data_IF_119298465380
#
_entry.id   IF_119298465380
#
_cell.length_a   1.000
_cell.length_b   1.000
_cell.length_c   1.000
_cell.angle_alpha   90.00
_cell.angle_beta   90.00
_cell.angle_gamma   90.00
#
_symmetry.space_group_name_H-M   'P 1'
#
loop_
_entity.id
_entity.type
_entity.pdbx_description
1 polymer ?
#
# COMPACT_ATOMS: atom_id res chain seq x y z
N UNK A 1 -54.34 15.09 -7.83
CA UNK A 1 -53.35 15.40 -7.25
C UNK A 1 -52.32 16.87 -7.29
N UNK A 2 -52.33 17.35 -6.09
CA UNK A 2 -51.93 18.50 -6.60
C UNK A 2 -50.30 18.21 -6.91
N UNK A 3 -49.07 18.97 -7.87
CA UNK A 3 -48.11 18.74 -8.42
C UNK A 3 -47.05 18.99 -7.13
N UNK A 4 -47.66 20.14 -6.36
CA UNK A 4 -46.69 20.29 -4.85
C UNK A 4 -47.06 19.27 -3.70
N UNK A 5 -48.17 18.15 -3.81
CA UNK A 5 -48.17 17.45 -3.09
C UNK A 5 -47.41 16.02 -3.18
N UNK A 6 -47.44 15.93 -4.32
CA UNK A 6 -46.91 14.87 -5.19
C UNK A 6 -44.79 15.02 -5.07
N UNK A 7 -44.76 16.06 -5.60
CA UNK A 7 -43.62 16.27 -4.77
C UNK A 7 -42.80 16.38 -3.54
N UNK A 8 -43.79 16.49 -2.78
CA UNK A 8 -43.80 16.70 -1.27
C UNK A 8 -43.61 15.09 -0.77
N UNK A 9 -44.57 14.43 -1.28
CA UNK A 9 -44.52 13.07 -1.16
C UNK A 9 -43.38 12.14 -1.60
N UNK A 10 -43.11 12.46 -2.97
CA UNK A 10 -41.25 11.72 -3.36
C UNK A 10 -40.65 12.29 -2.12
N UNK A 11 -40.33 13.84 -2.01
CA UNK A 11 -39.44 13.98 -1.36
C UNK A 11 -39.24 12.95 -0.02
N UNK A 12 -40.60 13.13 0.69
CA UNK A 12 -40.48 12.20 1.89
C UNK A 12 -40.01 10.55 1.76
N UNK A 13 -40.68 10.28 0.53
CA UNK A 13 -40.52 8.87 0.51
C UNK A 13 -38.96 8.89 0.17
N UNK A 14 -38.43 9.45 -0.80
CA UNK A 14 -36.73 9.54 -0.76
C UNK A 14 -36.14 9.43 0.40
N UNK A 15 -36.41 10.45 1.57
CA UNK A 15 -36.00 10.81 2.46
C UNK A 15 -36.05 9.53 4.03
N UNK A 16 -37.07 8.64 3.77
CA UNK A 16 -37.26 7.61 3.87
C UNK A 16 -36.89 6.37 3.80
N UNK A 17 -36.54 6.47 2.54
CA UNK A 17 -35.55 4.96 1.49
C UNK A 17 -34.19 5.37 1.92
N UNK A 18 -33.55 6.89 1.88
CA UNK A 18 -32.27 6.97 2.01
C UNK A 18 -31.99 6.87 3.83
N UNK A 19 -32.84 7.04 4.50
CA UNK A 19 -32.67 7.17 6.17
C UNK A 19 -32.83 5.53 6.26
N UNK A 20 -34.03 4.44 5.72
CA UNK A 20 -33.63 3.16 6.06
C UNK A 20 -32.50 2.80 5.20
N UNK A 21 -32.01 3.35 4.23
CA UNK A 21 -30.71 2.51 3.57
C UNK A 21 -29.32 3.27 4.14
N UNK A 22 -29.29 3.97 5.04
CA UNK A 22 -28.54 4.12 6.12
C UNK A 22 -28.34 3.64 7.47
N UNK A 23 -29.16 3.14 8.01
CA UNK A 23 -29.29 2.23 8.94
C UNK A 23 -28.98 0.86 8.44
N UNK A 24 -29.09 0.57 7.29
CA UNK A 24 -29.53 -0.87 6.48
C UNK A 24 -27.67 -1.35 6.38
N UNK A 25 -26.62 0.02 6.85
CA UNK A 25 -24.80 -0.18 5.93
C UNK A 25 -24.42 -0.52 7.62
N UNK A 26 -23.83 -1.68 7.05
CA UNK A 26 -22.81 -2.86 7.87
C UNK A 26 -22.24 -1.65 9.34
N UNK A 27 -22.36 -2.05 10.91
CA UNK A 27 -21.80 -1.52 11.46
C UNK A 27 -20.56 -1.75 11.61
N UNK A 28 -19.58 -0.13 11.48
CA UNK A 28 -17.77 -0.41 11.78
C UNK A 28 -17.06 -0.18 12.98
N UNK A 29 -18.19 0.16 13.96
CA UNK A 29 -17.67 0.71 15.45
C UNK A 29 -16.78 -0.40 15.86
N UNK A 30 -17.31 -2.01 15.66
CA UNK A 30 -16.56 -2.98 16.26
C UNK A 30 -15.08 -2.68 15.36
N UNK A 31 -14.65 -2.54 14.86
CA UNK A 31 -13.45 -2.02 13.69
C UNK A 31 -12.28 -1.22 14.43
N UNK A 32 -12.62 -0.64 15.56
CA UNK A 32 -11.96 -0.20 16.30
C UNK A 32 -11.17 -0.90 17.07
N UNK A 33 -12.13 -1.59 18.02
CA UNK A 33 -11.13 -2.47 18.58
C UNK A 33 -10.73 -4.22 18.15
N UNK A 34 -11.56 -4.70 17.24
CA UNK A 34 -11.36 -6.05 16.69
C UNK A 34 -11.05 -5.94 15.34
N UNK A 35 -10.58 -7.14 14.79
CA UNK A 35 -9.62 -7.14 13.60
C UNK A 35 -10.46 -8.43 13.03
N UNK A 36 -11.29 -7.90 12.10
CA UNK A 36 -11.78 -9.13 10.76
C UNK A 36 -10.88 -10.29 10.68
N UNK A 37 -11.71 -10.90 11.30
CA UNK A 37 -11.02 -12.48 10.89
C UNK A 37 -11.20 -13.21 9.28
N UNK A 38 -12.41 -12.57 8.85
CA UNK A 38 -12.87 -13.01 7.48
C UNK A 38 -13.35 -11.79 7.11
N UNK A 39 -13.54 -12.02 5.80
CA UNK A 39 -14.52 -10.80 4.89
C UNK A 39 -14.97 -11.38 4.00
N UNK A 40 -16.13 -10.46 3.36
CA UNK A 40 -16.84 -10.90 2.72
C UNK A 40 -16.35 -11.58 1.33
N UNK A 41 -14.71 -10.75 0.66
CA UNK A 41 -14.60 -11.03 -0.04
C UNK A 41 -13.71 -12.12 -0.21
N UNK A 42 -12.94 -12.37 1.11
CA UNK A 42 -12.71 -14.43 1.14
C UNK A 42 -13.81 -14.78 1.29
N UNK A 43 -14.46 -15.08 2.01
CA UNK A 43 -16.14 -16.22 1.55
C UNK A 43 -16.23 -16.24 0.55
N UNK A 44 -16.79 -14.98 -0.66
CA UNK A 44 -16.93 -15.50 -1.82
C UNK A 44 -16.02 -16.29 -2.59
N UNK A 45 -14.71 -15.95 -2.61
CA UNK A 45 -13.64 -16.73 -2.93
C UNK A 45 -13.87 -18.12 -2.89
N UNK A 46 -14.11 -18.26 -1.74
CA UNK A 46 -13.59 -19.76 -0.89
C UNK A 46 -15.35 -20.44 -1.59
N UNK A 47 -16.13 -20.09 -1.42
CA UNK A 47 -17.55 -20.44 -2.25
C UNK A 47 -17.46 -20.55 -3.98
N UNK A 48 -16.75 -19.82 -4.51
CA UNK A 48 -16.57 -20.21 -5.89
C UNK A 48 -15.31 -21.30 -6.24
N UNK A 49 -14.18 -21.46 -5.32
CA UNK A 49 -13.25 -22.46 -5.30
C UNK A 49 -14.16 -24.08 -5.03
N UNK A 50 -15.09 -23.79 -3.90
CA UNK A 50 -16.16 -24.68 -3.94
C UNK A 50 -16.69 -24.64 -5.01
N UNK A 51 -17.74 -24.12 -5.52
CA UNK A 51 -18.72 -24.51 -6.48
C UNK A 51 -17.73 -25.42 -7.82
N UNK A 52 -15.94 -24.81 -8.06
CA UNK A 52 -15.48 -25.82 -8.64
C UNK A 52 -15.09 -26.88 -8.52
N UNK A 53 -15.14 -27.45 -7.08
CA UNK A 53 -14.69 -28.65 -6.58
C UNK A 53 -13.38 -28.46 -6.37
N UNK A 54 -13.19 -27.17 -6.11
CA UNK A 54 -11.50 -27.10 -5.77
C UNK A 54 -11.15 -26.58 -3.97
N UNK A 55 -10.49 -26.95 -2.89
CA UNK A 55 -10.29 -26.18 -1.87
C UNK A 55 -9.52 -25.43 -1.94
N UNK A 56 -10.02 -24.21 -1.66
CA UNK A 56 -9.03 -22.79 -1.35
C UNK A 56 -8.26 -22.56 0.00
N UNK A 57 -7.24 -22.62 -0.15
CA UNK A 57 -6.20 -22.42 1.26
C UNK A 57 -6.35 -21.18 1.95
N UNK A 58 -6.33 -21.29 2.94
CA UNK A 58 -6.55 -19.05 3.21
C UNK A 58 -4.99 -19.38 3.84
N UNK A 59 -3.75 -18.23 3.86
CA UNK A 59 -3.29 -18.24 4.52
C UNK A 59 -3.32 -16.58 5.03
N UNK A 60 -3.34 -16.20 6.33
CA UNK A 60 -3.89 -15.41 6.93
C UNK A 60 -2.81 -15.21 8.12
N UNK A 61 -2.00 -13.97 8.46
CA UNK A 61 -1.64 -13.70 9.60
C UNK A 61 -1.37 -12.16 9.81
N UNK A 62 -2.53 -11.93 10.92
CA UNK A 62 -2.45 -10.44 11.20
C UNK A 62 -1.46 -9.74 11.74
N UNK A 63 -1.02 -8.75 11.54
CA UNK A 63 -0.07 -8.16 12.39
C UNK A 63 -0.39 -6.73 12.53
N UNK A 64 0.01 -6.14 13.65
CA UNK A 64 -0.30 -5.22 14.08
C UNK A 64 0.51 -4.18 13.38
N UNK A 65 -0.05 -2.68 13.24
CA UNK A 65 0.32 -1.51 12.84
C UNK A 65 2.43 -1.35 12.59
N UNK A 66 2.65 -1.65 14.29
CA UNK A 66 3.62 -1.73 14.23
C UNK A 66 5.04 -2.81 13.86
N UNK A 67 4.17 -4.08 13.46
CA UNK A 67 4.68 -5.25 12.72
C UNK A 67 4.38 -5.46 11.35
N UNK A 68 4.73 -4.21 10.71
CA UNK A 68 4.60 -3.88 9.45
C UNK A 68 5.77 -2.67 9.16
N UNK A 69 6.79 -2.86 8.20
CA UNK A 69 7.44 -2.28 7.14
C UNK A 69 7.10 -0.75 6.99
N UNK A 70 7.42 0.15 7.65
CA UNK A 70 7.96 1.81 7.18
C UNK A 70 7.95 1.54 5.20
N UNK A 71 8.58 0.60 4.91
CA UNK A 71 8.62 0.56 3.82
C UNK A 71 7.53 -0.06 3.36
N UNK A 72 6.78 -1.11 3.54
CA UNK A 72 5.54 -1.50 2.92
C UNK A 72 4.41 -0.29 3.09
N UNK A 73 4.36 0.08 4.23
CA UNK A 73 3.45 1.17 4.23
C UNK A 73 3.38 2.52 3.40
N UNK A 74 4.61 2.64 3.16
CA UNK A 74 4.55 4.01 1.56
C UNK A 74 4.56 3.79 0.36
N UNK A 75 5.06 2.43 0.29
CA UNK A 75 5.03 1.64 -1.13
C UNK A 75 3.69 1.34 -1.73
N UNK A 76 2.94 0.89 -0.59
CA UNK A 76 1.29 0.75 -0.34
C UNK A 76 0.52 2.20 -1.28
N UNK A 77 1.02 3.26 -0.04
CA UNK A 77 0.09 4.48 -0.39
C UNK A 77 0.74 5.07 -1.53
N UNK A 78 1.57 5.11 -2.07
CA UNK A 78 2.33 5.68 -3.54
C UNK A 78 1.98 4.99 -4.49
N UNK A 79 1.55 3.49 -4.50
CA UNK A 79 1.31 2.82 -5.75
C UNK A 79 -0.78 3.14 -5.28
N UNK A 80 -1.17 2.72 -4.36
CA UNK A 80 -3.15 2.37 -4.54
C UNK A 80 -3.13 3.94 -4.37
N UNK A 81 -2.72 4.69 -3.30
CA UNK A 81 -3.70 5.60 -3.22
C UNK A 81 -2.81 7.21 -2.37
N UNK A 82 -1.92 7.72 -2.86
CA UNK A 82 -0.80 8.95 -2.93
C UNK A 82 -1.02 9.72 -1.63
N UNK A 83 -3.00 10.30 -2.11
CA UNK A 83 -3.45 11.19 -1.26
C UNK A 83 -4.28 10.70 -0.24
N UNK A 84 -3.89 9.13 0.25
CA UNK A 84 -5.07 8.60 1.03
C UNK A 84 -4.77 9.92 2.72
N UNK A 85 -4.18 10.25 2.63
CA UNK A 85 -4.26 11.26 4.57
C UNK A 85 -5.08 12.32 4.30
N UNK A 86 -4.89 12.92 2.85
CA UNK A 86 -5.69 14.51 2.52
C UNK A 86 -7.28 14.16 2.29
N UNK A 87 -8.07 12.87 2.17
CA UNK A 87 -9.34 12.89 1.35
C UNK A 87 -10.17 12.08 2.53
N UNK A 88 -11.27 12.43 2.44
CA UNK A 88 -12.47 11.71 3.69
C UNK A 88 -12.82 10.04 2.98
N UNK A 89 -11.99 9.20 2.58
CA UNK A 89 -12.32 8.66 1.69
C UNK A 89 -12.73 8.11 0.34
N UNK A 90 -13.13 9.44 -0.39
CA UNK A 90 -13.49 8.98 -1.80
C UNK A 90 -12.18 10.40 -2.11
N UNK A 91 -11.55 10.07 -3.14
CA UNK A 91 -10.97 10.97 -3.61
C UNK A 91 -11.47 11.57 -5.30
N UNK A 92 -12.02 12.86 -5.04
CA UNK A 92 -13.34 13.42 -5.82
C UNK A 92 -12.39 14.02 -6.91
N UNK A 93 -11.05 14.92 -7.09
CA UNK A 93 -10.63 15.34 -7.88
C UNK A 93 -9.99 14.37 -9.02
N UNK A 94 -9.43 13.33 -8.59
CA UNK A 94 -9.10 11.93 -9.71
C UNK A 94 -10.10 11.28 -9.71
N UNK A 95 -11.26 11.23 -9.44
CA UNK A 95 -12.54 10.58 -9.76
C UNK A 95 -13.10 11.40 -10.91
N UNK A 96 -13.27 12.76 -10.78
CA UNK A 96 -14.19 13.92 -11.60
C UNK A 96 -12.81 13.75 -12.83
N UNK A 97 -11.18 13.84 -12.66
CA UNK A 97 -10.53 13.48 -14.07
C UNK A 97 -10.39 12.25 -14.89
N UNK A 98 -10.66 11.27 -13.93
CA UNK A 98 -11.15 9.65 -14.61
C UNK A 98 -11.85 9.62 -15.06
N UNK A 99 -13.18 10.41 -14.72
CA UNK A 99 -14.65 10.24 -14.97
C UNK A 99 -14.60 10.96 -16.90
N UNK A 100 -13.62 11.90 -16.70
CA UNK A 100 -13.95 13.17 -18.01
C UNK A 100 -12.43 12.48 -19.38
N UNK A 101 -11.88 11.36 -18.47
CA UNK A 101 -10.76 11.21 -19.64
C UNK A 101 -11.47 9.99 -20.13
N UNK A 102 -12.30 9.25 -19.18
CA UNK A 102 -13.25 7.60 -19.82
C UNK A 102 -14.05 8.50 -20.50
N UNK A 103 -14.74 9.19 -20.50
CA UNK A 103 -15.85 10.11 -21.57
C UNK A 103 -15.21 10.34 -22.62
N UNK A 104 -13.86 10.92 -22.77
CA UNK A 104 -13.67 11.13 -23.99
C UNK A 104 -12.65 10.18 -24.61
N UNK A 105 -12.27 9.12 -23.88
CA UNK A 105 -11.24 7.45 -24.15
C UNK A 105 -12.35 6.89 -25.03
N UNK A 106 -13.39 6.84 -24.72
CA UNK A 106 -14.45 5.19 -24.19
C UNK A 106 -13.73 4.46 -23.91
N UNK A 107 -12.64 3.99 -23.26
CA UNK A 107 -12.30 3.18 -22.21
C UNK A 107 -12.47 3.41 -20.68
N UNK A 108 -13.60 2.60 -19.91
CA UNK A 108 -13.48 2.51 -18.47
C UNK A 108 -11.94 2.78 -17.88
N UNK A 109 -11.17 3.93 -17.39
CA UNK A 109 -9.87 3.72 -16.35
C UNK A 109 -9.84 2.46 -15.62
N UNK A 110 -8.88 2.11 -15.67
CA UNK A 110 -8.47 0.91 -14.40
C UNK A 110 -8.03 1.74 -13.16
N UNK A 111 -8.95 1.51 -12.40
CA UNK A 111 -8.45 2.29 -11.33
C UNK A 111 -8.60 3.84 -10.77
N UNK A 112 -9.28 4.37 -9.60
CA UNK A 112 -9.47 5.02 -8.81
C UNK A 112 -10.21 4.87 -7.95
N UNK A 113 -9.84 3.82 -6.85
CA UNK A 113 -10.82 3.33 -5.62
C UNK A 113 -9.17 3.51 -4.89
N UNK A 114 -9.77 4.18 -3.42
CA UNK A 114 -8.78 4.63 -2.64
C UNK A 114 -8.90 3.78 -1.34
N UNK A 115 -7.70 3.45 -0.69
CA UNK A 115 -7.69 2.52 0.26
C UNK A 115 -8.89 2.43 1.53
N UNK A 116 -9.37 3.13 1.49
CA UNK A 116 -10.75 3.59 2.40
C UNK A 116 -12.03 2.48 1.81
N UNK A 117 -12.06 3.10 0.19
CA UNK A 117 -12.95 2.80 -0.78
C UNK A 117 -12.86 0.93 -1.11
N UNK A 118 -11.13 0.59 -0.81
CA UNK A 118 -11.34 -1.03 -1.05
C UNK A 118 -11.23 -1.90 0.22
N UNK A 119 -11.04 -1.26 1.17
CA UNK A 119 -11.54 -1.66 2.79
C UNK A 119 -12.49 -2.12 2.78
N UNK A 120 -13.80 -1.06 2.21
CA UNK A 120 -15.14 -1.27 2.32
C UNK A 120 -15.90 -2.51 1.04
N UNK A 121 -15.29 -2.45 -0.09
CA UNK A 121 -15.24 -3.64 -0.77
C UNK A 121 -14.85 -4.54 -0.19
N UNK A 122 -13.76 -5.06 0.28
CA UNK A 122 -13.12 -6.20 0.91
C UNK A 122 -13.92 -6.66 1.84
N UNK A 123 -14.43 -5.64 3.30
CA UNK A 123 -14.74 -6.32 4.22
C UNK A 123 -16.65 -6.65 4.03
N UNK A 124 -17.10 -5.68 3.44
CA UNK A 124 -18.82 -6.16 3.51
C UNK A 124 -19.59 -6.26 1.91
N UNK A 125 -18.43 -6.51 0.70
CA UNK A 125 -19.03 -6.52 -0.59
C UNK A 125 -18.82 -7.37 -1.53
N UNK A 126 -19.56 -7.98 -2.49
CA UNK A 126 -18.95 -8.71 -3.49
C UNK A 126 -18.77 -7.82 -4.46
N UNK A 127 -17.74 -8.77 -4.98
CA UNK A 127 -16.89 -8.16 -6.11
C UNK A 127 -17.51 -8.15 -7.37
N UNK A 128 -19.17 -7.90 -7.38
CA UNK A 128 -19.80 -7.81 -8.70
C UNK A 128 -19.28 -6.11 -9.34
N UNK A 129 -19.31 -6.18 -10.55
CA UNK A 129 -19.33 -5.05 -11.32
C UNK A 129 -20.42 -3.90 -11.42
N UNK A 130 -21.08 -3.64 -10.55
CA UNK A 130 -22.66 -3.06 -10.41
C UNK A 130 -22.38 -1.83 -9.96
N UNK A 131 -22.92 -0.42 -10.63
CA UNK A 131 -23.24 0.54 -10.37
C UNK A 131 -23.40 0.88 -9.06
N UNK A 132 -24.49 0.04 -8.57
CA UNK A 132 -25.56 0.71 -6.92
C UNK A 132 -24.26 -0.04 -5.87
N UNK A 133 -23.47 -1.34 -6.29
CA UNK A 133 -22.41 -1.42 -5.23
C UNK A 133 -21.32 -0.67 -5.48
N UNK A 134 -21.07 0.59 -5.92
CA UNK A 134 -19.88 1.16 -6.59
C UNK A 134 -20.84 2.83 -5.46
N UNK A 135 -21.57 2.38 -5.30
CA UNK A 135 -22.56 3.43 -4.50
C UNK A 135 -22.37 3.77 -2.96
N UNK A 136 -22.49 1.91 -2.91
CA UNK A 136 -22.65 1.11 -1.29
C UNK A 136 -21.16 1.67 -1.04
N UNK A 137 -20.09 1.14 -1.74
CA UNK A 137 -18.70 1.09 -1.58
C UNK A 137 -18.32 2.19 -0.74
N UNK A 138 -18.71 3.77 -1.65
CA UNK A 138 -18.46 4.90 -1.11
C UNK A 138 -19.07 5.15 -0.21
N UNK A 139 -20.49 5.09 0.39
CA UNK A 139 -21.36 5.17 2.02
C UNK A 139 -20.61 4.70 2.69
N UNK A 140 -20.17 3.25 2.50
CA UNK A 140 -19.63 2.55 3.61
C UNK A 140 -18.10 3.26 3.86
N UNK A 141 -17.24 3.79 3.00
CA UNK A 141 -16.14 4.16 2.90
C UNK A 141 -16.05 5.39 3.76
N UNK A 142 -17.61 6.38 3.65
CA UNK A 142 -17.42 7.49 4.35
C UNK A 142 -17.95 7.04 5.31
N UNK A 143 -18.49 6.04 5.78
CA UNK A 143 -18.55 5.67 7.59
C UNK A 143 -17.53 5.05 8.08
N UNK A 144 -16.86 4.31 7.51
CA UNK A 144 -15.26 4.06 8.07
C UNK A 144 -14.28 5.08 8.00
N UNK A 145 -14.27 6.38 7.42
CA UNK A 145 -13.84 7.50 7.31
C UNK A 145 -14.20 8.31 8.82
N UNK A 146 -15.23 8.32 8.90
CA UNK A 146 -15.82 8.82 10.34
C UNK A 146 -15.95 8.21 11.70
N UNK A 147 -15.61 7.01 11.56
CA UNK A 147 -15.25 5.78 12.46
C UNK A 147 -14.27 5.67 13.14
N UNK A 148 -13.20 4.92 12.46
CA UNK A 148 -12.06 5.03 12.01
C UNK A 148 -10.97 6.46 11.81
N UNK A 149 -9.31 6.12 12.77
CA UNK A 149 -8.56 7.07 12.26
C UNK A 149 -7.88 6.29 10.99
N UNK A 150 -7.04 6.97 10.28
CA UNK A 150 -6.48 6.80 8.81
C UNK A 150 -5.82 5.45 9.24
N UNK A 151 -5.09 5.67 10.43
CA UNK A 151 -4.08 4.36 10.33
C UNK A 151 -4.66 3.07 10.79
N UNK A 152 -5.99 3.16 11.37
CA UNK A 152 -6.25 1.87 11.42
C UNK A 152 -6.89 1.10 10.30
N UNK A 153 -7.67 1.97 9.16
CA UNK A 153 -8.24 1.76 8.68
C UNK A 153 -6.94 1.44 6.86
N UNK A 154 -5.95 2.04 7.61
CA UNK A 154 -4.67 1.37 6.81
C UNK A 154 -3.88 0.23 7.31
N UNK A 155 -4.10 0.17 8.34
CA UNK A 155 -3.74 -1.40 8.98
C UNK A 155 -4.40 -2.65 8.63
N UNK A 156 -6.54 -2.30 8.59
CA UNK A 156 -6.99 -3.36 8.21
C UNK A 156 -6.78 -3.28 6.46
N UNK A 157 -6.41 -2.44 5.67
CA UNK A 157 -6.03 -2.89 4.49
C UNK A 157 -5.45 -3.74 4.23
N UNK A 158 -4.04 -3.16 4.75
CA UNK A 158 -2.61 -4.09 4.65
C UNK A 158 -2.32 -5.66 5.37
N UNK A 159 -3.52 -5.91 6.32
CA UNK A 159 -3.68 -7.13 6.46
C UNK A 159 -5.29 -7.93 6.11
N UNK A 160 -5.89 -7.59 5.27
CA UNK A 160 -7.31 -7.70 4.69
C UNK A 160 -6.99 -7.59 2.82
N UNK A 161 -5.95 -7.63 2.58
CA UNK A 161 -5.34 -7.17 0.88
C UNK A 161 -4.95 -8.91 0.53
N UNK A 162 -5.82 -8.86 -0.77
CA UNK A 162 -5.21 -10.69 -1.24
C UNK A 162 -3.92 -10.14 -2.17
N UNK A 163 -2.77 -10.48 -1.21
CA UNK A 163 -1.79 -10.27 -2.63
C UNK A 163 -1.10 -11.83 -3.24
N UNK A 164 -1.51 -12.38 -3.56
CA UNK A 164 -1.63 -13.71 -3.73
C UNK A 164 -2.76 -14.96 -3.73
N UNK A 165 -3.09 -15.57 -4.70
CA UNK A 165 -3.92 -16.39 -4.44
C UNK A 165 -4.28 -17.91 -2.95
N UNK A 166 -4.95 -16.84 -2.37
CA UNK A 166 -5.19 -17.30 -1.18
C UNK A 166 -3.99 -16.89 0.34
N UNK A 167 -3.34 -15.98 0.07
CA UNK A 167 -2.81 -15.14 0.77
C UNK A 167 -3.14 -13.83 0.87
N UNK A 168 -3.30 -13.34 1.97
CA UNK A 168 -4.06 -12.49 2.73
C UNK A 168 -3.23 -11.54 3.83
N UNK A 169 -3.30 -10.52 3.62
CA UNK A 169 -2.23 -9.75 4.72
C UNK A 169 -0.85 -9.41 4.16
N UNK A 170 -0.07 -8.87 4.91
CA UNK A 170 1.51 -8.13 4.80
C UNK A 170 2.54 -9.47 5.49
N UNK A 171 1.92 -9.83 6.88
CA UNK A 171 2.68 -10.82 7.28
C UNK A 171 3.02 -12.20 6.87
N UNK A 172 1.38 -12.83 5.80
CA UNK A 172 1.38 -14.17 5.20
C UNK A 172 2.24 -13.69 4.10
N UNK A 173 2.04 -12.74 3.30
CA UNK A 173 2.64 -12.04 1.86
C UNK A 173 4.09 -12.24 2.01
N UNK A 174 4.67 -11.40 3.32
CA UNK A 174 6.06 -11.18 3.73
C UNK A 174 6.98 -13.21 3.70
N UNK A 175 6.32 -13.51 4.32
CA UNK A 175 6.42 -14.78 4.74
C UNK A 175 6.33 -15.95 3.73
N UNK A 176 5.61 -16.07 2.63
CA UNK A 176 5.09 -16.83 1.28
C UNK A 176 6.09 -16.11 0.37
N UNK A 177 6.68 -15.03 0.05
CA UNK A 177 7.44 -14.63 -0.74
C UNK A 177 8.95 -14.35 -0.55
N UNK A 178 9.01 -14.05 0.16
CA UNK A 178 10.67 -13.32 0.40
C UNK A 178 10.65 -14.06 2.18
N UNK A 179 10.44 -15.08 2.54
CA UNK A 179 10.53 -15.93 3.77
C UNK A 179 10.98 -14.70 5.11
N UNK A 180 10.48 -13.95 5.23
CA UNK A 180 10.82 -12.65 5.90
C UNK A 180 9.21 -11.89 7.18
N UNK A 181 9.66 -11.68 8.08
CA UNK A 181 8.58 -10.73 8.72
C UNK A 181 8.29 -9.53 7.78
N UNK A 182 6.92 -9.61 7.87
CA UNK A 182 6.23 -7.81 7.40
C UNK A 182 6.99 -6.69 7.76
N UNK A 183 8.06 -6.81 8.86
CA UNK A 183 8.72 -5.76 9.79
C UNK A 183 10.05 -5.41 8.68
N UNK A 184 10.55 -6.67 8.34
CA UNK A 184 12.10 -6.65 7.71
C UNK A 184 11.89 -6.28 5.98
N UNK A 185 10.80 -5.96 5.85
CA UNK A 185 10.50 -5.68 4.43
C UNK A 185 11.91 -4.61 3.50
N UNK A 186 12.67 -4.66 2.94
CA UNK A 186 13.11 -4.13 2.19
C UNK A 186 12.60 -2.87 1.05
N UNK A 187 13.10 -1.67 1.24
CA UNK A 187 12.15 -0.98 -0.04
C UNK A 187 11.83 -1.58 -1.55
N UNK A 188 12.70 -2.43 -1.72
CA UNK A 188 12.34 -3.07 -2.94
C UNK A 188 11.45 -4.53 -2.80
N UNK A 189 11.57 -4.92 -2.06
CA UNK A 189 10.76 -6.23 -1.45
C UNK A 189 9.38 -5.36 -1.25
N UNK A 190 9.49 -4.49 -0.70
CA UNK A 190 8.05 -3.59 -0.41
C UNK A 190 7.36 -2.88 -1.69
N UNK A 191 7.97 -2.25 -2.75
CA UNK A 191 7.49 -2.19 -3.93
C UNK A 191 7.41 -2.96 -4.76
N UNK A 192 7.52 -4.67 -4.94
CA UNK A 192 7.49 -5.59 -5.48
C UNK A 192 6.14 -6.16 -4.79
N UNK A 193 5.63 -5.95 -3.66
CA UNK A 193 4.48 -6.55 -3.11
C UNK A 193 3.27 -5.66 -3.69
N UNK A 194 3.52 -4.40 -3.44
CA UNK A 194 2.58 -3.16 -3.36
C UNK A 194 2.47 -3.00 -5.26
N UNK A 195 3.41 -3.37 -6.22
CA UNK A 195 3.39 -3.84 -7.81
C UNK A 195 2.09 -5.01 -7.98
N UNK A 196 1.57 -5.85 -7.25
CA UNK A 196 0.73 -6.95 -7.63
C UNK A 196 -0.29 -6.85 -7.25
N UNK A 197 -0.78 -5.64 -6.26
CA UNK A 197 -1.98 -5.01 -5.67
C UNK A 197 -3.26 -5.21 -6.86
N UNK A 198 -2.98 -4.35 -7.94
CA UNK A 198 -4.00 -4.44 -9.06
C UNK A 198 -4.21 -5.50 -9.68
N UNK A 199 -3.37 -6.75 -9.50
CA UNK A 199 -4.06 -7.96 -10.16
C UNK A 199 -3.17 -9.48 -9.29
N UNK A 200 -3.44 -9.61 -8.02
CA UNK A 200 -2.87 -10.23 -7.19
C UNK A 200 -2.81 -11.70 -7.27
N UNK A 201 -3.57 -12.33 -8.15
CA UNK A 201 -3.58 -13.61 -9.22
C UNK A 201 -3.01 -13.77 -9.81
N UNK A 202 -2.44 -12.85 -11.15
CA UNK A 202 -1.96 -12.81 -12.31
C UNK A 202 -0.55 -12.35 -11.96
N UNK A 203 0.04 -11.57 -11.23
CA UNK A 203 1.57 -11.47 -10.93
C UNK A 203 2.21 -11.84 -9.74
N UNK A 204 2.85 -12.41 -9.92
CA UNK A 204 4.10 -12.61 -8.38
C UNK A 204 5.36 -11.39 -8.09
N UNK A 205 5.27 -11.13 -6.95
CA UNK A 205 6.38 -10.02 -6.39
C UNK A 205 7.51 -10.96 -6.57
N UNK A 206 7.81 -12.19 -6.49
CA UNK A 206 9.59 -12.32 -6.83
C UNK A 206 9.73 -12.74 -8.89
N UNK A 207 8.28 -12.80 -9.36
CA UNK A 207 9.06 -12.82 -10.53
C UNK A 207 9.98 -11.64 -11.17
N UNK A 208 10.54 -12.04 -12.10
CA UNK A 208 11.06 -10.57 -12.62
C UNK A 208 10.63 -10.26 -14.32
N UNK A 209 9.24 -10.37 -14.46
CA UNK A 209 8.84 -9.96 -15.47
C UNK A 209 8.85 -8.61 -15.74
N UNK A 210 8.98 -8.17 -16.94
CA UNK A 210 8.99 -6.75 -17.09
C UNK A 210 8.36 -6.10 -17.15
N UNK A 211 6.83 -6.70 -17.20
CA UNK A 211 5.69 -5.87 -16.61
C UNK A 211 6.53 -5.43 -14.95
N UNK A 212 6.55 -6.48 -14.06
CA UNK A 212 6.93 -6.43 -12.21
C UNK A 212 7.83 -5.24 -12.48
N UNK A 213 9.16 -5.11 -12.60
CA UNK A 213 10.00 -4.79 -12.80
C UNK A 213 10.08 -3.14 -13.18
N UNK A 214 9.37 -3.19 -14.54
CA UNK A 214 8.95 -1.79 -14.91
C UNK A 214 8.17 -1.08 -13.38
N UNK A 215 7.04 -1.80 -13.17
CA UNK A 215 6.16 -1.21 -12.11
C UNK A 215 6.86 -0.76 -10.61
N UNK A 216 7.79 -2.23 -10.44
CA UNK A 216 8.59 -1.99 -9.14
C UNK A 216 9.45 -0.76 -9.00
N UNK A 217 10.31 -0.44 -9.96
CA UNK A 217 11.04 1.15 -10.73
C UNK A 217 10.19 2.29 -10.31
N UNK A 218 8.59 2.29 -11.11
CA UNK A 218 7.92 2.90 -10.49
C UNK A 218 7.57 4.00 -9.59
N UNK A 219 6.99 2.61 -8.76
CA UNK A 219 6.96 2.61 -7.08
C UNK A 219 8.19 3.04 -6.30
N UNK A 220 9.26 2.50 -6.69
CA UNK A 220 10.27 3.36 -5.92
C UNK A 220 10.80 4.50 -6.21
N UNK A 221 10.80 4.92 -7.29
CA UNK A 221 11.03 6.27 -7.84
C UNK A 221 10.32 7.42 -7.44
N UNK A 222 8.83 6.86 -6.75
CA UNK A 222 7.80 7.43 -6.10
C UNK A 222 7.89 7.78 -4.95
N UNK A 223 8.38 6.52 -3.95
CA UNK A 223 9.42 6.90 -3.21
C UNK A 223 10.20 7.74 -2.78
N UNK A 224 11.11 7.77 -3.68
CA UNK A 224 11.98 8.67 -3.53
C UNK A 224 11.22 10.09 -3.59
N UNK A 225 10.91 10.26 -4.62
CA UNK A 225 10.26 11.37 -5.07
C UNK A 225 9.36 12.31 -3.74
N UNK A 226 8.96 11.62 -2.73
CA UNK A 226 8.02 12.00 -1.71
C UNK A 226 8.90 12.06 -0.50
N UNK A 227 10.02 12.06 -0.60
CA UNK A 227 11.51 11.97 0.33
C UNK A 227 11.57 10.78 1.57
N UNK A 228 10.59 10.05 0.79
CA UNK A 228 11.07 8.77 2.26
C UNK A 228 12.33 7.79 2.08
N UNK A 229 12.72 7.91 0.66
CA UNK A 229 14.22 6.94 0.51
C UNK A 229 15.20 8.19 -0.30
N UNK A 230 15.98 7.89 0.42
CA UNK A 230 16.92 8.58 0.21
C UNK A 230 17.04 8.57 -0.76
N UNK A 231 17.54 10.02 -1.92
CA UNK A 231 18.10 9.94 -3.31
C UNK A 231 19.18 9.03 -2.86
N UNK A 232 19.35 7.84 -3.96
CA UNK A 232 20.39 7.59 -4.10
C UNK A 232 21.55 8.65 -4.64
N UNK A 233 22.32 8.86 -4.09
CA UNK A 233 23.80 9.85 -4.05
C UNK A 233 24.27 8.55 -5.30
N UNK A 234 24.45 9.19 -6.35
CA UNK A 234 25.29 8.59 -7.83
C UNK A 234 26.41 7.80 -7.41
N UNK A 235 26.33 6.36 -7.43
CA UNK A 235 27.35 5.63 -6.54
C UNK A 235 29.01 6.13 -7.44
N UNK A 236 28.50 6.22 -8.73
CA UNK A 236 29.10 7.49 -9.28
C UNK A 236 30.61 8.75 -8.52
N UNK A 237 29.53 9.54 -7.81
CA UNK A 237 30.44 10.31 -7.07
C UNK A 237 31.55 9.80 -5.62
N UNK A 238 31.07 8.75 -5.27
CA UNK A 238 31.46 8.09 -3.67
C UNK A 238 33.08 7.08 -4.48
N UNK A 239 32.74 6.44 -5.68
CA UNK A 239 33.81 5.87 -6.07
C UNK A 239 34.85 6.55 -6.80
N UNK A 240 34.14 7.75 -7.45
CA UNK A 240 35.23 8.97 -7.94
C UNK A 240 35.63 9.73 -7.00
N UNK A 241 35.00 9.62 -5.70
CA UNK A 241 35.84 10.63 -4.34
C UNK A 241 36.76 9.69 -3.63
N UNK A 242 36.91 8.06 -3.27
CA UNK A 242 37.35 7.09 -3.18
C UNK A 242 38.91 6.88 -3.88
N UNK A 243 37.97 7.17 -5.39
CA UNK A 243 39.29 7.24 -5.50
C UNK A 243 40.78 8.04 -5.74
N UNK A 244 39.48 9.69 -5.85
CA UNK A 244 40.78 11.05 -5.64
C UNK A 244 40.94 11.28 -4.45
N UNK A 245 40.61 10.45 -3.48
CA UNK A 245 41.07 10.29 -2.09
C UNK A 245 42.44 9.29 -2.18
N UNK A 246 42.40 8.06 -2.43
CA UNK A 246 43.23 7.22 -2.51
C UNK A 246 44.71 7.43 -3.25
N UNK A 247 44.22 8.24 -4.64
CA UNK A 247 45.15 8.94 -5.70
C UNK A 247 45.75 10.27 -4.71
N UNK A 248 45.17 11.06 -3.70
CA UNK A 248 45.92 11.86 -3.02
C UNK A 248 46.77 11.21 -1.84
N UNK A 249 46.14 10.61 -1.29
CA UNK A 249 47.08 9.63 -0.22
C UNK A 249 48.16 9.02 -0.63
N UNK A 250 48.43 8.61 -2.22
CA UNK A 250 49.60 7.89 -2.61
C UNK A 250 50.60 8.42 -2.71
N UNK A 251 50.32 9.68 -2.92
CA UNK A 251 50.71 11.06 -3.17
C UNK A 251 52.32 11.58 -1.96
N UNK A 252 51.50 10.79 -0.88
CA UNK A 252 52.33 11.45 0.26
C UNK A 252 53.92 10.68 -0.02
N UNK A 253 54.69 11.73 0.65
CA UNK A 253 56.30 11.17 0.41
C UNK A 253 56.41 10.38 1.54
N UNK A 254 57.36 9.10 1.54
CA UNK A 254 57.29 8.28 2.42
C UNK A 254 58.15 8.95 3.44
N UNK A 255 57.62 8.58 4.91
CA UNK A 255 57.78 9.60 6.23
C UNK A 255 59.80 9.62 6.36
N UNK A 256 60.59 10.03 6.12
CA UNK A 256 61.42 10.91 6.45
C UNK A 256 62.30 10.25 7.07
N UNK A 257 63.42 9.45 7.36
CA UNK A 257 64.15 8.49 8.19
C UNK A 257 64.71 9.53 9.23
N UNK A 258 63.84 9.44 10.80
CA UNK A 258 63.73 9.69 11.71
C UNK A 258 65.59 9.55 11.89
N UNK A 259 66.17 10.52 12.27
CA UNK A 259 68.10 9.95 12.28
C UNK A 259 67.69 9.02 13.81
N UNK A 260 68.02 7.74 13.84
CA UNK A 260 68.05 7.29 15.20
C UNK A 260 69.48 7.93 15.96
N UNK A 261 68.74 8.74 17.17
CA UNK A 261 69.86 9.47 18.26
C UNK A 261 70.96 8.39 18.49
N UNK A 262 71.99 8.85 18.37
CA UNK A 262 72.96 8.20 18.69
C UNK A 262 73.28 7.97 20.21
N UNK A 263 73.83 7.21 20.83
CA UNK A 263 74.26 6.88 21.98
C UNK A 263 75.32 7.80 22.42
N UNK A 264 75.24 8.38 23.86
CA UNK A 264 76.25 9.52 24.46
C UNK A 264 76.16 8.61 25.91
N UNK A 265 77.51 8.32 26.06
CA UNK A 265 77.81 7.88 27.33
C UNK A 265 78.38 9.03 27.99
N UNK A 266 79.25 9.08 29.32
CA UNK A 266 79.67 9.47 30.57
C UNK A 266 78.91 10.88 31.18
N UNK A 267 79.06 10.73 32.18
CA UNK A 267 80.02 10.06 33.44
C UNK A 267 79.41 10.59 34.90
N UNK A 268 79.66 9.93 35.90
CA UNK A 268 80.60 10.53 36.81
C UNK A 268 80.35 11.87 37.36
N UNK A 269 80.11 11.59 38.65
CA UNK A 269 80.19 12.60 39.73
C UNK A 269 78.58 12.34 40.97
#
# INVERSE_FOLDING_TARGET
>A
MNLRKFLTALFGAALLAATAYLLWLPDVKALKKKNPEQTSYMLIKERQAAARGKKLGRSIAWTGWDGISENLKHAVLVAEDDTFYLHKGVEWNSTWRALKTDLKTMRLARGGSTITQQVARNLYLSPSKNPLRKIKEMLIAGRLERTLGKRRIFEIYLNIAEWGKGIYGAQAAAQAYFGKNAADLTAEEAAALAAVLPSPRRYNPVTGTRFMESRKRQIVGRMRASGYLPEEAEATDLDASLEEVISSTAALPAPADVPLASTGTCGED
#
